data_IF_373680391122
#
_entry.id   IF_373680391122
#
_cell.length_a   1.000
_cell.length_b   1.000
_cell.length_c   1.000
_cell.angle_alpha   90.00
_cell.angle_beta   90.00
_cell.angle_gamma   90.00
#
_symmetry.space_group_name_H-M   'P 1'
#
loop_
_entity.id
_entity.type
_entity.pdbx_description
1 polymer ?
#
# COMPACT_ATOMS: atom_id res chain seq x y z
N UNK A 1 -31.17 43.13 -16.85
CA UNK A 1 -31.02 43.77 -15.29
C UNK A 1 -31.39 42.01 -14.55
N UNK A 2 -32.18 41.52 -15.35
CA UNK A 2 -32.33 39.74 -14.08
C UNK A 2 -30.75 38.91 -14.27
N UNK A 3 -30.48 38.93 -15.65
CA UNK A 3 -29.18 38.10 -15.71
C UNK A 3 -27.78 38.54 -15.30
N UNK A 4 -28.22 40.10 -14.79
CA UNK A 4 -27.01 40.69 -14.54
C UNK A 4 -27.00 40.27 -12.57
N UNK A 5 -28.41 40.20 -11.99
CA UNK A 5 -28.45 40.29 -10.52
C UNK A 5 -27.76 38.77 -10.50
N UNK A 6 -28.33 37.48 -11.50
CA UNK A 6 -27.55 36.20 -10.92
C UNK A 6 -26.47 35.86 -11.41
N UNK A 7 -26.20 36.68 -11.78
CA UNK A 7 -24.38 36.79 -12.31
C UNK A 7 -23.48 37.18 -11.11
N UNK A 8 -24.20 38.62 -10.48
CA UNK A 8 -23.44 39.02 -9.48
C UNK A 8 -23.27 37.78 -8.18
N UNK A 9 -24.92 37.32 -7.64
CA UNK A 9 -25.27 36.52 -6.85
C UNK A 9 -24.34 35.24 -7.17
N UNK A 10 -24.50 34.74 -8.04
CA UNK A 10 -23.32 33.53 -8.24
C UNK A 10 -21.72 33.87 -8.23
N UNK A 11 -21.18 35.04 -8.60
CA UNK A 11 -20.17 35.47 -8.25
C UNK A 11 -19.76 35.83 -6.60
N UNK A 12 -20.99 36.01 -6.22
CA UNK A 12 -20.93 36.22 -4.38
C UNK A 12 -21.05 35.09 -3.45
N UNK A 13 -21.69 34.20 -3.75
CA UNK A 13 -21.12 32.93 -3.58
C UNK A 13 -19.91 32.14 -3.50
N UNK A 14 -19.21 31.90 -5.13
CA UNK A 14 -18.28 31.93 -5.25
C UNK A 14 -17.07 32.26 -4.56
N UNK A 15 -17.00 33.62 -4.44
CA UNK A 15 -16.36 34.55 -3.55
C UNK A 15 -15.92 34.20 -2.04
N UNK A 16 -17.43 33.92 -1.48
CA UNK A 16 -18.11 33.58 -0.28
C UNK A 16 -17.43 31.74 0.03
N UNK A 17 -17.95 31.09 -1.15
CA UNK A 17 -16.50 29.36 -1.01
C UNK A 17 -15.56 29.49 -0.78
N UNK A 18 -14.76 30.89 -2.00
CA UNK A 18 -13.24 30.77 -2.10
C UNK A 18 -13.05 30.94 -1.00
N UNK A 19 -13.09 32.00 -0.26
CA UNK A 19 -12.65 32.71 1.29
C UNK A 19 -12.89 31.49 2.10
N UNK A 20 -13.65 30.95 2.47
CA UNK A 20 -13.87 30.08 3.41
C UNK A 20 -13.16 28.64 2.92
N UNK A 21 -12.90 28.28 1.61
CA UNK A 21 -11.77 26.98 1.26
C UNK A 21 -10.54 27.48 1.30
N UNK A 22 -9.80 29.05 1.28
CA UNK A 22 -8.82 29.73 1.67
C UNK A 22 -8.83 29.76 3.16
N UNK A 23 -9.26 29.76 3.66
CA UNK A 23 -9.79 29.67 5.46
C UNK A 23 -9.44 28.13 6.13
N UNK A 24 -10.21 27.75 5.88
CA UNK A 24 -10.41 25.95 6.14
C UNK A 24 -8.79 26.04 5.76
N UNK A 25 -8.30 25.82 4.56
CA UNK A 25 -6.97 25.83 4.21
C UNK A 25 -5.32 26.22 4.67
N UNK A 26 -5.89 27.70 5.35
CA UNK A 26 -4.52 27.74 6.20
C UNK A 26 -4.28 27.76 7.24
N UNK A 27 -5.27 26.85 7.89
CA UNK A 27 -5.00 26.06 9.53
C UNK A 27 -3.60 25.84 9.59
N UNK A 28 -2.83 25.79 10.51
CA UNK A 28 -1.24 25.15 11.29
C UNK A 28 -1.68 23.53 10.99
N UNK A 29 -0.68 22.72 11.07
CA UNK A 29 -1.15 21.45 11.42
C UNK A 29 -1.18 21.32 13.16
N UNK A 30 -2.40 20.53 13.17
CA UNK A 30 -2.68 20.63 14.50
C UNK A 30 -1.95 19.17 15.19
N UNK A 31 -1.81 18.48 16.36
CA UNK A 31 -1.53 16.87 16.69
C UNK A 31 -2.24 16.05 16.30
N UNK A 32 -4.11 16.24 15.81
CA UNK A 32 -4.22 14.95 15.00
C UNK A 32 -3.75 15.05 13.81
N UNK A 33 -3.52 16.01 12.98
CA UNK A 33 -3.00 15.73 11.68
C UNK A 33 -1.89 14.63 11.75
N UNK A 34 -0.65 15.34 12.67
CA UNK A 34 0.84 14.86 13.17
C UNK A 34 0.17 13.37 13.14
N UNK A 35 -0.61 12.97 14.35
CA UNK A 35 -0.58 11.54 14.36
C UNK A 35 -1.15 10.99 13.51
N UNK A 36 -2.15 11.21 12.88
CA UNK A 36 -2.49 10.69 10.77
C UNK A 36 -1.25 10.48 10.27
N UNK A 37 -0.36 11.35 9.86
CA UNK A 37 0.61 11.24 9.23
C UNK A 37 0.96 10.31 9.61
N UNK A 38 2.15 10.42 11.11
CA UNK A 38 2.71 9.19 11.62
C UNK A 38 1.89 8.04 11.39
N UNK A 39 1.19 7.77 11.64
CA UNK A 39 0.34 6.35 11.70
C UNK A 39 -0.13 5.74 9.96
N UNK A 40 0.15 6.89 9.51
CA UNK A 40 -0.14 6.47 7.38
C UNK A 40 1.87 6.09 7.24
N UNK A 41 2.54 7.41 7.71
CA UNK A 41 3.94 6.65 7.28
C UNK A 41 4.29 5.48 7.79
N UNK A 42 4.04 5.05 9.00
CA UNK A 42 4.37 3.92 9.93
C UNK A 42 3.42 2.36 9.00
N UNK A 43 2.14 2.54 8.68
CA UNK A 43 1.55 1.76 7.69
C UNK A 43 2.16 1.35 6.54
N UNK A 44 2.34 2.75 5.31
CA UNK A 44 3.17 2.38 4.89
C UNK A 44 4.34 1.82 4.51
N UNK A 45 5.47 2.22 6.06
CA UNK A 45 6.48 1.24 6.11
C UNK A 45 6.47 -0.12 5.98
N UNK A 46 5.52 -0.64 7.05
CA UNK A 46 5.42 -2.03 7.21
C UNK A 46 4.55 -2.85 5.99
N UNK A 47 3.93 -2.19 5.55
CA UNK A 47 3.64 -2.63 3.88
C UNK A 47 4.71 -2.79 2.83
N UNK A 48 5.81 -1.45 2.76
CA UNK A 48 6.90 -2.21 2.19
C UNK A 48 7.86 -2.53 2.52
N UNK A 49 8.31 -2.65 4.12
CA UNK A 49 8.60 -3.98 4.69
C UNK A 49 8.42 -5.24 4.28
N UNK A 50 7.51 -5.55 4.67
CA UNK A 50 6.65 -6.77 4.19
C UNK A 50 7.11 -7.24 2.84
N UNK A 51 6.49 -5.99 1.95
CA UNK A 51 6.56 -6.89 0.63
C UNK A 51 8.28 -6.45 -0.10
N UNK A 52 8.78 -5.69 0.70
CA UNK A 52 10.58 -6.06 -0.25
C UNK A 52 11.33 -6.91 0.68
N UNK A 53 11.20 -7.56 1.59
CA UNK A 53 11.62 -8.68 2.53
C UNK A 53 11.87 -10.20 1.63
N UNK A 54 10.60 -10.16 1.05
CA UNK A 54 10.89 -11.30 -0.04
C UNK A 54 11.46 -11.52 -1.21
N UNK A 55 11.81 -10.01 -1.25
CA UNK A 55 13.16 -9.78 -2.48
C UNK A 55 14.45 -10.39 -2.01
N UNK A 56 14.86 -9.85 -1.16
CA UNK A 56 15.97 -10.15 -0.18
C UNK A 56 15.79 -11.46 0.40
N UNK A 57 14.79 -12.13 0.86
CA UNK A 57 14.84 -13.89 1.12
C UNK A 57 14.91 -14.78 -0.12
N UNK A 58 14.84 -13.90 -1.29
CA UNK A 58 14.52 -14.77 -2.90
C UNK A 58 15.67 -16.09 -3.00
N UNK A 59 16.67 -15.41 -2.33
CA UNK A 59 17.80 -17.18 -2.28
C UNK A 59 16.94 -18.10 -1.63
N UNK A 60 16.88 -17.52 -0.22
CA UNK A 60 16.27 -18.88 0.68
C UNK A 60 14.37 -19.62 0.16
N UNK A 61 14.03 -18.79 -0.64
CA UNK A 61 12.23 -18.88 -0.45
C UNK A 61 12.86 -20.05 -1.78
N UNK A 62 13.95 -19.83 -3.16
CA UNK A 62 14.12 -20.32 -3.95
C UNK A 62 14.07 -21.73 -3.63
N UNK A 63 15.06 -22.29 -2.43
CA UNK A 63 15.80 -23.00 -1.83
C UNK A 63 14.47 -24.48 -1.17
N UNK A 64 13.40 -23.45 -0.44
CA UNK A 64 12.55 -23.85 0.57
C UNK A 64 11.45 -24.45 -0.66
N UNK A 65 10.95 -23.23 -1.80
CA UNK A 65 9.99 -23.76 -2.33
C UNK A 65 10.00 -24.76 -4.17
N UNK A 66 11.15 -24.56 -4.25
CA UNK A 66 11.32 -25.19 -5.83
C UNK A 66 12.61 -26.51 -5.69
N UNK A 67 12.27 -27.56 -6.61
CA UNK A 67 13.05 -28.45 -6.40
C UNK A 67 14.43 -27.92 -6.47
N UNK A 68 15.16 -29.13 -6.04
CA UNK A 68 16.50 -28.87 -5.68
C UNK A 68 17.71 -29.80 -6.61
N UNK A 69 16.98 -30.25 -7.52
CA UNK A 69 17.69 -31.05 -9.10
C UNK A 69 17.76 -29.89 -10.34
N UNK A 70 17.18 -28.40 -9.73
CA UNK A 70 16.89 -27.61 -10.97
C UNK A 70 18.19 -26.08 -10.57
N UNK A 71 18.68 -26.08 -11.29
CA UNK A 71 20.06 -25.24 -11.29
C UNK A 71 19.64 -23.70 -10.49
N UNK A 72 20.17 -23.22 -10.03
CA UNK A 72 20.27 -21.82 -8.60
C UNK A 72 19.52 -20.70 -9.42
N UNK A 73 19.76 -20.79 -10.75
CA UNK A 73 19.54 -19.22 -11.28
C UNK A 73 17.86 -19.31 -11.57
N UNK A 74 17.37 -20.78 -11.88
CA UNK A 74 16.04 -21.23 -12.08
C UNK A 74 15.49 -21.25 -11.11
N UNK A 75 15.40 -21.56 -9.57
CA UNK A 75 14.96 -21.22 -8.68
C UNK A 75 14.67 -19.54 -8.05
N UNK A 76 15.63 -19.02 -8.12
CA UNK A 76 15.45 -17.21 -8.46
C UNK A 76 14.56 -16.88 -9.55
N UNK A 77 14.94 -17.52 -10.68
CA UNK A 77 13.93 -16.69 -11.40
C UNK A 77 12.41 -17.19 -11.16
N UNK A 78 12.28 -17.72 -10.86
CA UNK A 78 10.76 -18.69 -10.46
C UNK A 78 10.23 -17.55 -9.15
N UNK A 79 11.31 -17.49 -8.48
CA UNK A 79 10.98 -16.72 -7.17
C UNK A 79 10.66 -15.28 -7.33
N UNK A 80 11.92 -14.92 -8.31
CA UNK A 80 11.01 -13.43 -8.66
C UNK A 80 9.98 -13.37 -9.74
N UNK A 81 9.22 -14.29 -10.34
CA UNK A 81 8.51 -14.70 -10.92
C UNK A 81 7.29 -14.37 -10.41
N UNK A 82 7.10 -14.88 -9.19
CA UNK A 82 6.33 -15.02 -8.07
C UNK A 82 5.99 -13.43 -7.22
N UNK A 83 7.10 -12.88 -7.33
CA UNK A 83 7.40 -11.45 -6.78
C UNK A 83 6.51 -10.62 -7.98
N UNK A 84 6.68 -10.88 -9.00
CA UNK A 84 6.31 -9.89 -10.67
C UNK A 84 4.82 -10.57 -10.63
N UNK A 85 4.17 -11.72 -10.15
CA UNK A 85 2.64 -11.32 -10.51
C UNK A 85 2.63 -11.09 -9.44
N UNK A 86 2.67 -11.23 -8.24
CA UNK A 86 1.97 -10.33 -6.93
C UNK A 86 2.35 -8.37 -7.10
N UNK A 87 3.44 -8.27 -8.08
CA UNK A 87 3.42 -6.64 -7.90
C UNK A 87 2.26 -6.57 -9.48
N UNK A 88 2.10 -7.67 -9.99
CA UNK A 88 1.19 -7.02 -11.59
C UNK A 88 -0.68 -7.62 -10.86
N UNK A 89 -0.54 -8.12 -9.66
CA UNK A 89 -1.78 -8.20 -9.17
C UNK A 89 -2.16 -6.77 -8.79
N UNK A 90 -1.71 -5.82 -8.15
CA UNK A 90 -1.97 -4.64 -7.96
C UNK A 90 -2.69 -3.44 -8.10
N UNK A 91 -2.74 -3.32 -9.66
CA UNK A 91 -3.53 -2.70 -10.60
C UNK A 91 -5.25 -3.14 -10.46
N UNK A 92 -5.20 -4.34 -10.28
CA UNK A 92 -6.55 -5.25 -10.37
C UNK A 92 -7.15 -4.98 -9.56
N UNK A 93 -6.17 -5.77 -7.93
CA UNK A 93 -6.89 -5.29 -6.68
C UNK A 93 -6.86 -3.82 -6.18
N UNK A 94 -6.40 -2.75 -6.76
CA UNK A 94 -6.94 -1.55 -6.88
C UNK A 94 -8.36 -1.29 -7.25
N UNK A 95 -8.46 -1.50 -8.38
CA UNK A 95 -9.95 -1.13 -9.19
C UNK A 95 -10.78 -2.36 -7.73
N UNK A 96 -10.88 -3.34 -7.66
CA UNK A 96 -11.29 -3.84 -7.27
C UNK A 96 -11.88 -3.45 -5.67
N UNK A 97 -10.87 -3.22 -5.17
CA UNK A 97 -11.13 -2.26 -3.88
C UNK A 97 -11.51 -1.34 -3.58
N UNK A 98 -11.42 -0.04 -4.57
CA UNK A 98 -11.66 1.26 -5.38
C UNK A 98 -13.71 0.74 -5.53
N UNK A 99 -13.80 0.46 -6.20
CA UNK A 99 -15.28 -0.41 -6.06
C UNK A 99 -15.95 -0.41 -5.26
N UNK A 100 -15.87 -1.49 -4.51
CA UNK A 100 -16.31 -2.10 -3.16
C UNK A 100 -15.78 -0.82 -2.37
N UNK A 101 -15.27 -0.02 -1.53
CA UNK A 101 -14.87 0.94 -1.17
C UNK A 101 -15.54 2.26 -0.97
N UNK A 102 -16.31 2.55 -2.60
CA UNK A 102 -17.09 3.34 -2.71
C UNK A 102 -18.64 2.63 -2.80
N UNK A 103 -18.92 1.48 -2.51
CA UNK A 103 -20.14 1.02 -2.21
C UNK A 103 -20.45 0.45 -1.15
N UNK A 104 -19.26 -0.12 -0.51
CA UNK A 104 -19.59 -0.64 1.11
C UNK A 104 -18.83 0.29 2.12
N UNK A 105 -17.94 1.52 1.77
CA UNK A 105 -17.68 2.14 2.93
C UNK A 105 -15.92 2.14 3.06
N UNK A 106 -15.68 3.37 2.78
CA UNK A 106 -13.78 3.10 2.84
C UNK A 106 -13.39 2.37 4.25
N UNK A 107 -13.90 2.64 5.19
CA UNK A 107 -13.31 2.12 6.39
C UNK A 107 -13.79 0.73 6.31
N UNK A 108 -14.36 -0.06 6.14
CA UNK A 108 -14.46 -1.32 6.11
C UNK A 108 -13.63 -1.81 4.69
N UNK A 109 -13.34 -0.99 4.27
CA UNK A 109 -12.55 -1.95 2.66
C UNK A 109 -10.92 -1.72 3.37
N UNK A 110 -10.59 -0.66 4.14
CA UNK A 110 -9.42 -0.96 4.63
C UNK A 110 -9.61 -1.57 5.51
N UNK A 111 -10.31 -1.82 6.30
CA UNK A 111 -10.02 -3.09 7.32
C UNK A 111 -9.76 -4.23 6.90
N UNK A 112 -10.30 -4.90 5.58
CA UNK A 112 -10.56 -5.80 4.93
C UNK A 112 -8.89 -6.05 4.23
N UNK A 113 -8.51 -4.77 3.35
CA UNK A 113 -6.93 -5.36 3.35
C UNK A 113 -5.95 -4.85 3.98
N UNK A 114 -6.11 -4.78 4.97
CA UNK A 114 -5.07 -4.78 6.44
C UNK A 114 -5.17 -6.20 6.42
N UNK A 115 -5.92 -7.34 7.00
CA UNK A 115 -6.19 -8.12 7.22
C UNK A 115 -5.81 -9.24 5.48
N UNK A 116 -6.87 -8.79 4.60
CA UNK A 116 -6.19 -9.67 3.42
C UNK A 116 -4.43 -9.57 2.91
N UNK A 117 -3.65 -8.61 3.33
CA UNK A 117 -2.67 -8.32 3.20
C UNK A 117 -1.52 -9.08 4.76
N UNK A 118 -2.57 -9.15 5.88
CA UNK A 118 -1.66 -9.79 6.97
C UNK A 118 -1.70 -11.11 6.85
N UNK A 119 -2.91 -11.95 6.60
CA UNK A 119 -3.40 -13.39 6.45
C UNK A 119 -2.46 -14.01 5.82
N UNK A 120 -1.83 -13.46 4.25
CA UNK A 120 -1.25 -14.63 3.25
C UNK A 120 0.12 -14.08 3.73
N UNK A 121 0.60 -13.33 4.19
CA UNK A 121 2.00 -13.08 4.70
C UNK A 121 2.02 -14.36 6.22
N UNK A 122 1.03 -14.62 7.19
CA UNK A 122 0.86 -15.44 8.31
C UNK A 122 0.96 -16.61 7.47
N UNK A 123 0.52 -17.07 6.11
CA UNK A 123 0.03 -18.12 5.82
C UNK A 123 1.26 -19.18 5.16
N UNK A 124 1.87 -17.90 4.40
CA UNK A 124 3.44 -17.71 3.97
C UNK A 124 4.42 -18.32 5.07
N UNK A 125 4.31 -17.62 6.12
CA UNK A 125 5.52 -18.24 6.87
C UNK A 125 5.34 -19.45 7.32
N UNK A 126 3.86 -19.62 7.48
CA UNK A 126 3.48 -21.36 7.81
C UNK A 126 3.13 -22.32 6.82
N UNK A 127 3.81 -21.78 5.55
CA UNK A 127 3.76 -22.82 4.77
C UNK A 127 4.75 -23.71 4.35
N UNK A 128 4.41 -25.08 4.62
CA UNK A 128 5.17 -26.35 4.30
C UNK A 128 6.16 -25.85 2.98
N UNK A 129 7.11 -26.41 3.50
CA UNK A 129 8.00 -26.40 2.13
C UNK A 129 8.29 -27.21 0.65
N UNK A 130 8.76 -27.42 -0.15
CA UNK A 130 8.33 -28.22 -1.49
C UNK A 130 8.83 -29.69 -0.76
N UNK A 131 9.32 -30.11 0.01
CA UNK A 131 9.88 -30.86 0.64
C UNK A 131 8.63 -32.09 1.06
N UNK A 132 7.66 -31.45 1.50
CA UNK A 132 6.28 -31.75 1.91
C UNK A 132 5.04 -31.91 0.89
N UNK A 133 5.17 -30.32 0.21
CA UNK A 133 4.26 -30.38 -0.82
C UNK A 133 4.25 -30.90 -2.30
N UNK A 134 5.58 -30.97 -2.79
CA UNK A 134 6.04 -30.78 -3.92
C UNK A 134 5.53 -29.91 -4.77
N UNK A 135 4.95 -30.26 -5.67
CA UNK A 135 4.52 -28.70 -6.53
C UNK A 135 3.63 -28.17 -6.40
N UNK A 136 2.74 -28.05 -5.00
CA UNK A 136 1.76 -27.58 -4.42
C UNK A 136 2.14 -26.33 -3.45
N UNK A 137 3.47 -26.42 -3.11
CA UNK A 137 4.35 -25.66 -2.66
C UNK A 137 4.40 -24.32 -3.22
N UNK A 138 4.89 -24.30 -4.55
CA UNK A 138 5.34 -23.06 -5.42
C UNK A 138 4.11 -22.64 -5.49
N UNK A 139 2.95 -23.13 -6.00
CA UNK A 139 1.89 -22.73 -6.28
C UNK A 139 0.70 -21.95 -5.27
N UNK A 140 0.97 -22.96 -3.88
CA UNK A 140 0.07 -22.14 -3.09
C UNK A 140 0.93 -20.68 -2.27
N UNK A 141 2.17 -20.47 -2.51
CA UNK A 141 3.29 -19.53 -2.44
C UNK A 141 2.76 -18.10 -3.53
N UNK A 142 2.62 -18.57 -4.87
CA UNK A 142 2.15 -17.86 -5.83
C UNK A 142 0.77 -17.12 -5.45
N UNK A 143 -0.21 -17.94 -5.17
CA UNK A 143 -1.61 -17.67 -4.80
C UNK A 143 -1.71 -16.67 -3.67
N UNK A 144 -0.78 -17.25 -2.29
CA UNK A 144 -0.73 -15.97 -1.25
C UNK A 144 -0.32 -15.08 -1.67
N UNK A 145 1.12 -14.90 -2.38
CA UNK A 145 1.46 -13.19 -2.97
C UNK A 145 0.73 -12.50 -3.95
N UNK A 146 -0.01 -13.44 -4.58
CA UNK A 146 -1.36 -12.65 -5.84
C UNK A 146 -2.07 -11.96 -4.78
N UNK A 147 -2.77 -12.80 -4.16
CA UNK A 147 -3.61 -12.35 -2.54
C UNK A 147 -2.91 -10.86 -2.37
N UNK A 148 -1.92 -10.88 -1.47
CA UNK A 148 -1.32 -9.87 -0.68
C UNK A 148 -0.74 -8.69 -1.85
N UNK A 149 -0.32 -8.81 -2.85
CA UNK A 149 -0.21 -7.97 -4.09
C UNK A 149 -1.94 -7.36 -4.07
N UNK A 150 -2.83 -8.32 -4.49
CA UNK A 150 -4.18 -7.09 -5.20
C UNK A 150 -4.71 -6.72 -3.50
N UNK A 151 -4.27 -7.01 -2.43
CA UNK A 151 -5.12 -6.24 -1.26
C UNK A 151 -3.97 -4.88 -1.34
N UNK A 152 -2.53 -4.65 -1.58
CA UNK A 152 -1.68 -3.41 -1.17
C UNK A 152 -1.85 -2.57 -2.52
N UNK A 153 -2.86 -3.01 -3.38
CA UNK A 153 -3.00 -2.10 -4.81
C UNK A 153 -4.11 -1.45 -4.55
N UNK A 154 -5.05 -1.44 -3.33
CA UNK A 154 -5.97 0.13 -3.45
C UNK A 154 -5.45 0.66 -2.06
N UNK A 155 -4.46 0.31 -1.15
CA UNK A 155 -3.97 1.02 0.54
C UNK A 155 -3.30 2.21 0.12
N UNK A 156 -2.40 2.10 -1.11
CA UNK A 156 -1.32 3.28 -1.07
C UNK A 156 -1.98 4.16 -1.84
N UNK A 157 -2.51 4.33 -2.80
CA UNK A 157 -3.26 5.12 -3.49
C UNK A 157 -3.89 6.40 -2.70
N UNK A 158 -5.04 5.32 -1.70
CA UNK A 158 -6.13 5.81 -1.06
C UNK A 158 -5.76 6.48 0.19
N UNK A 159 -4.22 6.37 0.59
CA UNK A 159 -3.47 6.48 2.02
C UNK A 159 -2.56 7.74 0.90
N UNK A 160 -2.16 8.13 -0.33
CA UNK A 160 -1.92 9.67 -0.75
C UNK A 160 -3.20 10.32 -1.03
N UNK A 161 -4.37 10.42 -1.06
CA UNK A 161 -5.54 10.83 -1.17
C UNK A 161 -5.75 11.12 0.13
N UNK A 162 -6.17 10.57 0.92
CA UNK A 162 -5.96 10.45 2.44
C UNK A 162 -5.51 11.64 3.25
N UNK A 163 -4.33 11.54 3.26
CA UNK A 163 -3.50 12.74 3.40
C UNK A 163 -3.02 13.76 2.86
N UNK A 164 -3.46 13.71 1.41
CA UNK A 164 -4.09 15.01 0.85
C UNK A 164 -5.68 15.78 1.50
N UNK A 165 -6.01 15.38 1.57
CA UNK A 165 -7.28 15.60 1.59
C UNK A 165 -7.61 16.09 3.10
N UNK A 166 -6.64 15.66 4.39
CA UNK A 166 -6.87 16.14 5.72
C UNK A 166 -6.01 16.76 5.95
N UNK A 167 -4.57 17.40 5.94
CA UNK A 167 -3.70 18.37 5.58
C UNK A 167 -4.22 19.75 4.91
N UNK A 168 -3.68 21.13 5.57
CA UNK A 168 -4.13 21.85 4.87
C UNK A 168 -3.20 22.28 3.28
N UNK A 169 -3.96 22.63 2.53
CA UNK A 169 -3.44 22.38 1.04
C UNK A 169 -1.93 23.44 1.22
N UNK A 170 -1.02 24.09 1.78
CA UNK A 170 0.03 24.63 1.91
C UNK A 170 1.23 23.32 2.29
N UNK A 171 0.72 22.43 3.27
CA UNK A 171 1.03 21.51 3.94
C UNK A 171 1.33 20.41 3.50
N UNK A 172 0.14 20.09 2.06
CA UNK A 172 0.14 18.47 1.29
C UNK A 172 1.57 18.16 0.90
N UNK A 173 2.51 19.04 0.41
CA UNK A 173 3.80 18.44 -0.52
C UNK A 173 4.58 18.17 1.47
N UNK A 174 4.29 18.84 2.47
CA UNK A 174 5.28 17.95 3.57
C UNK A 174 4.54 16.76 3.54
N UNK A 175 3.11 16.36 3.83
CA UNK A 175 3.05 15.18 4.42
C UNK A 175 2.90 14.22 3.59
N UNK A 176 2.63 14.52 2.20
CA UNK A 176 2.95 13.07 0.83
C UNK A 176 4.69 13.02 1.32
N UNK A 177 5.55 14.01 1.99
CA UNK A 177 6.91 13.65 1.86
C UNK A 177 6.87 12.67 2.89
N UNK A 178 6.53 12.72 4.19
CA UNK A 178 6.35 12.43 5.25
C UNK A 178 6.24 11.03 5.25
N UNK A 179 4.83 10.47 3.84
CA UNK A 179 4.48 9.10 3.52
C UNK A 179 5.73 8.62 2.95
N UNK A 180 6.23 9.30 2.00
CA UNK A 180 7.49 8.84 0.92
C UNK A 180 8.45 8.39 1.89
N UNK A 181 8.66 9.29 2.88
CA UNK A 181 9.69 8.62 3.94
C UNK A 181 9.62 7.37 4.39
N UNK A 182 8.36 7.08 5.10
CA UNK A 182 7.58 6.31 5.90
C UNK A 182 8.11 4.73 4.81
N UNK A 183 7.25 5.19 3.78
CA UNK A 183 8.02 3.82 2.86
C UNK A 183 8.88 3.49 2.26
N UNK A 184 10.04 4.28 2.33
CA UNK A 184 11.54 4.33 2.13
C UNK A 184 11.81 3.75 3.34
N UNK A 185 11.61 4.27 4.87
CA UNK A 185 12.09 3.42 6.05
C UNK A 185 11.70 2.00 5.92
N UNK A 186 10.83 1.67 5.35
CA UNK A 186 10.59 0.23 5.25
C UNK A 186 10.74 -0.84 4.55
N UNK A 187 11.67 -0.24 3.31
CA UNK A 187 12.53 -0.92 2.30
C UNK A 187 13.89 -0.91 3.49
N UNK A 188 14.56 0.07 3.84
CA UNK A 188 15.70 0.24 4.75
C UNK A 188 15.74 -0.49 6.04
N UNK A 189 14.38 -0.92 6.81
CA UNK A 189 14.03 -1.90 7.75
C UNK A 189 14.15 -3.44 7.07
N UNK A 190 13.44 -3.57 5.85
CA UNK A 190 13.80 -5.38 5.17
C UNK A 190 15.42 -5.33 4.88
N UNK A 191 15.95 -4.17 4.46
CA UNK A 191 17.25 -5.16 4.42
C UNK A 191 17.99 -4.79 5.03
N UNK A 192 17.94 -3.97 6.32
CA UNK A 192 18.53 -4.15 7.53
C UNK A 192 18.59 -5.48 8.24
N UNK A 193 17.15 -5.83 8.33
CA UNK A 193 16.58 -7.33 9.05
C UNK A 193 17.58 -8.02 8.28
N UNK A 194 17.48 -8.22 7.10
CA UNK A 194 18.11 -8.94 6.20
C UNK A 194 19.71 -9.40 6.17
N UNK A 195 20.50 -8.53 6.43
CA UNK A 195 21.83 -8.13 6.31
C UNK A 195 22.05 -9.04 7.82
N UNK A 196 21.49 -8.64 8.87
CA UNK A 196 21.36 -9.29 10.25
C UNK A 196 21.26 -10.88 10.06
N UNK A 197 20.26 -11.06 9.47
CA UNK A 197 19.76 -12.93 9.51
C UNK A 197 21.00 -13.03 8.62
N UNK A 198 21.46 -12.53 7.31
CA UNK A 198 22.56 -13.42 6.81
C UNK A 198 24.32 -13.14 6.71
#
# INVERSE_FOLDING_TARGET
IALQGVIIFLLSDYGFIRRIMEQAHARPLNRQDYNTLVLAALGGALEFYDFIIFVFFAAVIGELFFPADIPEWLRQLQTFAIFAAGYLARPLGGLIMAHFGDSKGRKKMFSLSILLMALPTLAMGLLPTYATLVIAAPILLLLLRVLQGAAIGGEVPGAWVFVAEHVPQKRVGFACGTLAAGLTFGILLGSLVATLIN
#
